data_IF_388499087600
#
_entry.id   IF_388499087600
#
_cell.length_a   1.000
_cell.length_b   1.000
_cell.length_c   1.000
_cell.angle_alpha   90.00
_cell.angle_beta   90.00
_cell.angle_gamma   90.00
#
_symmetry.space_group_name_H-M   'P 1'
#
loop_
_entity.id
_entity.type
_entity.pdbx_description
1 polymer ?
#
# COMPACT_ATOMS: atom_id res chain seq x y z
N UNK A 1 -21.51 -14.41 -0.62
CA UNK A 1 -23.13 -13.97 -0.01
C UNK A 1 -22.61 -14.07 1.40
N UNK A 2 -22.97 -13.01 1.97
CA UNK A 2 -22.84 -12.41 3.44
C UNK A 2 -24.26 -12.08 3.62
N UNK A 3 -24.87 -12.92 4.15
CA UNK A 3 -26.15 -13.34 4.79
C UNK A 3 -26.01 -12.93 5.87
N UNK A 4 -26.74 -12.02 6.82
CA UNK A 4 -27.01 -12.35 8.62
C UNK A 4 -26.21 -11.40 9.17
N UNK A 5 -25.33 -10.92 8.68
CA UNK A 5 -24.87 -9.90 10.27
C UNK A 5 -26.36 -8.97 10.67
N UNK A 6 -26.95 -8.84 11.76
CA UNK A 6 -27.62 -8.33 11.88
C UNK A 6 -27.33 -6.87 11.96
N UNK A 7 -28.35 -5.85 11.35
CA UNK A 7 -28.25 -4.83 11.29
C UNK A 7 -28.50 -4.02 12.15
N UNK A 8 -28.32 -4.46 13.21
CA UNK A 8 -27.85 -3.42 14.39
C UNK A 8 -26.56 -3.89 15.26
N UNK A 9 -25.77 -5.11 14.37
CA UNK A 9 -24.67 -4.89 14.91
C UNK A 9 -23.45 -3.97 13.66
N UNK A 10 -24.32 -4.25 12.60
CA UNK A 10 -23.90 -2.74 11.52
C UNK A 10 -23.83 -1.76 12.04
N UNK A 11 -25.11 -0.95 12.37
CA UNK A 11 -25.60 0.60 13.20
C UNK A 11 -24.44 0.50 14.38
N UNK A 12 -24.56 -0.28 15.21
CA UNK A 12 -23.28 -0.42 16.59
C UNK A 12 -21.85 -0.18 15.82
N UNK A 13 -21.42 -0.97 14.82
CA UNK A 13 -20.11 -0.56 14.75
C UNK A 13 -20.38 0.69 13.61
N UNK A 14 -21.22 1.42 12.92
CA UNK A 14 -20.43 2.68 12.17
C UNK A 14 -20.95 3.34 13.88
N UNK A 15 -21.53 3.36 14.13
CA UNK A 15 -21.72 4.47 15.77
C UNK A 15 -20.61 4.75 16.66
N UNK A 16 -19.74 2.88 16.44
CA UNK A 16 -18.48 3.43 17.36
C UNK A 16 -17.31 4.00 16.48
N UNK A 17 -17.51 3.33 15.22
CA UNK A 17 -16.44 4.35 14.16
C UNK A 17 -16.41 5.60 14.51
N UNK A 18 -17.81 6.25 14.26
CA UNK A 18 -18.28 7.68 14.32
C UNK A 18 -17.94 8.32 15.52
N UNK A 19 -18.13 7.34 16.84
CA UNK A 19 -17.37 8.36 17.67
C UNK A 19 -16.11 8.42 18.13
N UNK A 20 -15.56 7.11 17.65
CA UNK A 20 -13.77 7.29 17.55
C UNK A 20 -12.91 8.07 16.48
N UNK A 21 -14.06 8.06 15.13
CA UNK A 21 -13.35 9.30 14.42
C UNK A 21 -13.44 10.72 15.17
N UNK A 22 -14.71 11.32 15.49
CA UNK A 22 -14.63 12.35 16.38
C UNK A 22 -14.32 12.89 17.15
N UNK A 23 -13.96 12.18 18.28
CA UNK A 23 -12.83 11.75 19.22
C UNK A 23 -11.62 12.33 19.22
N UNK A 24 -10.99 11.32 17.94
CA UNK A 24 -9.48 11.76 16.98
C UNK A 24 -9.50 13.37 16.76
N UNK A 25 -10.41 13.20 15.47
CA UNK A 25 -10.68 14.45 15.28
C UNK A 25 -10.68 15.88 16.25
N UNK A 26 -11.30 16.06 16.79
CA UNK A 26 -11.11 17.01 18.32
C UNK A 26 -9.36 16.99 18.90
N UNK A 27 -8.45 16.03 18.18
CA UNK A 27 -7.03 16.11 19.15
C UNK A 27 -5.83 16.66 18.07
N UNK A 28 -6.66 16.42 17.11
CA UNK A 28 -5.68 16.60 15.25
C UNK A 28 -5.63 17.84 14.97
N UNK A 29 -4.58 18.65 15.24
CA UNK A 29 -4.28 20.18 14.63
C UNK A 29 -4.34 20.45 13.39
N UNK A 30 -5.32 21.64 13.14
CA UNK A 30 -6.09 22.10 12.13
C UNK A 30 -4.94 22.06 11.22
N UNK A 31 -3.65 22.63 10.87
CA UNK A 31 -2.73 21.86 9.96
C UNK A 31 -3.07 20.93 9.00
N UNK A 32 -3.01 19.81 9.96
CA UNK A 32 -3.18 18.33 9.41
C UNK A 32 -4.24 17.79 8.73
N UNK A 33 -5.96 18.62 9.53
CA UNK A 33 -6.63 18.85 9.24
C UNK A 33 -6.86 19.28 7.41
N UNK A 34 -6.34 20.61 7.67
CA UNK A 34 -6.49 21.25 6.22
C UNK A 34 -5.65 20.63 5.09
N UNK A 35 -4.37 19.66 5.04
CA UNK A 35 -3.48 19.47 4.25
C UNK A 35 -4.16 17.80 4.19
N UNK A 36 -4.70 16.91 4.98
CA UNK A 36 -5.37 15.75 4.43
C UNK A 36 -6.83 15.82 3.73
N UNK A 37 -7.84 17.20 4.08
CA UNK A 37 -8.71 17.64 3.22
C UNK A 37 -8.41 18.06 1.97
N UNK A 38 -7.37 18.96 1.78
CA UNK A 38 -7.10 19.33 0.48
C UNK A 38 -6.32 18.16 -0.55
N UNK A 39 -5.90 17.37 0.62
CA UNK A 39 -5.12 15.67 -0.43
C UNK A 39 -6.27 14.88 -1.08
N UNK A 40 -7.32 14.95 -0.06
CA UNK A 40 -8.62 14.11 -0.36
C UNK A 40 -9.46 14.91 -1.82
N UNK A 41 -9.61 16.12 -1.40
CA UNK A 41 -10.32 16.70 -2.67
C UNK A 41 -9.32 16.68 -4.06
N UNK A 42 -8.54 17.01 -4.12
CA UNK A 42 -7.56 16.78 -5.00
C UNK A 42 -7.18 15.14 -5.83
N UNK A 43 -7.35 14.41 -4.87
CA UNK A 43 -7.48 12.43 -5.12
C UNK A 43 -9.12 12.51 -5.75
N UNK A 44 -9.69 13.14 -4.93
CA UNK A 44 -11.25 12.70 -5.47
C UNK A 44 -11.91 13.77 -6.96
N UNK A 45 -10.47 14.81 -7.72
CA UNK A 45 -11.18 15.77 -8.83
C UNK A 45 -9.94 15.01 -9.63
N UNK A 46 -8.66 14.34 -9.43
CA UNK A 46 -7.85 13.72 -9.87
C UNK A 46 -9.18 12.92 -11.53
N UNK A 47 -9.45 11.66 -11.00
CA UNK A 47 -10.27 11.49 -12.43
C UNK A 47 -10.84 11.93 -12.80
N UNK A 48 -11.61 13.12 -12.75
CA UNK A 48 -12.52 14.24 -13.44
C UNK A 48 -11.64 14.74 -14.61
N UNK A 49 -10.31 15.12 -14.18
CA UNK A 49 -9.55 16.03 -15.08
C UNK A 49 -8.91 15.06 -15.81
N UNK A 50 -8.65 13.62 -15.05
CA UNK A 50 -8.27 12.64 -16.13
C UNK A 50 -8.67 11.94 -17.52
N UNK A 51 -9.77 12.31 -17.23
CA UNK A 51 -10.94 11.82 -18.27
C UNK A 51 -10.93 13.06 -18.99
N UNK A 52 -10.87 14.30 -18.82
CA UNK A 52 -11.25 15.81 -19.56
C UNK A 52 -10.17 15.17 -20.82
N UNK A 53 -8.94 15.68 -20.07
CA UNK A 53 -7.33 15.29 -20.93
C UNK A 53 -7.63 14.56 -21.86
N UNK A 54 -8.12 12.73 -21.37
CA UNK A 54 -8.51 11.73 -22.11
C UNK A 54 -9.29 12.55 -23.56
N UNK A 55 -10.41 12.93 -23.63
CA UNK A 55 -11.43 13.29 -24.03
C UNK A 55 -11.18 13.60 -25.46
N UNK A 56 -10.14 15.05 -24.70
CA UNK A 56 -9.47 15.76 -25.45
C UNK A 56 -8.33 15.16 -26.23
N UNK A 57 -7.78 14.27 -26.39
CA UNK A 57 -6.51 13.61 -26.56
C UNK A 57 -7.07 12.87 -28.01
N UNK A 58 -9.01 12.28 -27.71
CA UNK A 58 -9.27 11.09 -28.31
C UNK A 58 -9.84 12.24 -29.18
N UNK A 59 -10.56 13.58 -28.96
CA UNK A 59 -10.86 14.53 -29.96
C UNK A 59 -10.04 14.97 -30.94
N UNK A 60 -8.47 15.02 -30.46
CA UNK A 60 -7.76 15.78 -31.41
C UNK A 60 -6.85 15.14 -32.70
N UNK A 61 -7.09 13.86 -31.91
CA UNK A 61 -6.48 13.00 -32.94
C UNK A 61 -5.01 12.51 -33.00
N UNK A 62 -4.23 13.26 -31.85
CA UNK A 62 -3.02 13.31 -31.52
C UNK A 62 -2.36 12.08 -30.76
N UNK A 63 -2.72 10.78 -31.40
CA UNK A 63 -2.58 9.97 -30.29
C UNK A 63 -1.40 9.32 -30.41
N UNK A 64 -0.58 9.44 -31.72
CA UNK A 64 0.52 8.75 -32.02
C UNK A 64 1.88 9.29 -31.55
N UNK A 65 1.71 10.95 -31.52
CA UNK A 65 2.52 11.78 -31.05
C UNK A 65 2.74 11.79 -29.51
N UNK A 66 1.40 11.82 -28.78
CA UNK A 66 1.37 11.71 -27.39
C UNK A 66 1.77 10.84 -26.86
N UNK A 67 1.23 9.59 -27.42
CA UNK A 67 2.01 8.01 -27.18
C UNK A 67 4.03 8.31 -27.79
N UNK A 68 4.21 8.71 -28.30
CA UNK A 68 5.85 8.85 -28.18
C UNK A 68 6.22 9.83 -27.44
N UNK A 69 5.65 10.70 -26.75
CA UNK A 69 6.19 11.70 -26.11
C UNK A 69 6.00 11.30 -24.65
N UNK A 70 4.99 10.30 -24.10
CA UNK A 70 4.83 9.60 -23.41
C UNK A 70 5.74 8.75 -22.99
N UNK A 71 5.91 8.10 -24.35
CA UNK A 71 7.35 7.02 -24.14
C UNK A 71 8.70 7.57 -23.79
N UNK A 72 8.93 8.95 -24.08
CA UNK A 72 10.08 9.14 -24.12
C UNK A 72 10.47 9.65 -22.92
N UNK A 73 9.02 10.91 -22.39
CA UNK A 73 9.53 10.95 -20.44
C UNK A 73 9.31 9.42 -20.07
N UNK A 74 8.51 8.39 -20.18
CA UNK A 74 9.08 7.62 -19.15
C UNK A 74 10.32 6.77 -19.11
N UNK A 75 11.06 6.56 -20.40
CA UNK A 75 12.17 6.46 -20.63
C UNK A 75 12.81 7.39 -19.46
N UNK A 76 12.93 8.59 -20.37
CA UNK A 76 14.32 9.53 -19.05
C UNK A 76 13.93 9.76 -17.66
N UNK A 77 12.66 9.23 -17.37
CA UNK A 77 12.41 9.41 -15.94
C UNK A 77 12.33 7.87 -14.74
N UNK A 78 11.96 6.83 -15.99
CA UNK A 78 11.81 5.76 -15.21
C UNK A 78 13.32 5.54 -14.70
N UNK A 79 15.03 5.60 -15.13
CA UNK A 79 15.63 5.37 -14.24
C UNK A 79 15.52 6.17 -13.36
N UNK A 80 15.54 7.26 -13.52
CA UNK A 80 15.92 8.21 -12.12
C UNK A 80 14.72 8.01 -11.03
N UNK A 81 13.61 7.15 -11.27
CA UNK A 81 12.66 6.73 -10.57
C UNK A 81 13.48 5.66 -9.86
N UNK A 82 13.62 4.60 -10.81
CA UNK A 82 14.63 3.23 -9.98
C UNK A 82 15.25 4.00 -9.16
N UNK A 83 16.47 4.81 -9.46
CA UNK A 83 17.33 4.97 -8.58
C UNK A 83 17.19 5.37 -7.34
N UNK A 84 16.34 6.52 -7.62
CA UNK A 84 15.25 7.48 -6.09
C UNK A 84 14.88 6.32 -5.35
N UNK A 85 14.27 4.94 -5.39
CA UNK A 85 13.62 4.14 -5.19
C UNK A 85 14.49 3.35 -4.53
N UNK A 86 15.40 2.71 -5.32
CA UNK A 86 16.72 1.88 -4.82
C UNK A 86 17.44 2.56 -3.66
N UNK A 87 17.76 4.00 -3.67
CA UNK A 87 17.98 4.66 -2.98
C UNK A 87 17.75 4.81 -1.06
N UNK A 88 15.93 4.74 -1.24
CA UNK A 88 15.04 5.16 -0.16
C UNK A 88 14.64 3.59 0.89
N UNK A 89 14.51 2.96 -0.64
CA UNK A 89 13.79 1.29 -0.11
C UNK A 89 14.65 0.64 0.99
N UNK A 90 15.92 0.46 1.06
CA UNK A 90 16.59 -0.24 2.36
C UNK A 90 16.47 0.70 3.95
N UNK A 91 16.22 2.37 3.96
CA UNK A 91 15.57 3.24 4.47
C UNK A 91 14.33 3.09 5.17
N UNK A 92 13.39 2.53 4.43
CA UNK A 92 12.27 2.60 4.61
C UNK A 92 11.63 0.94 5.26
N UNK A 93 12.58 0.58 4.69
CA UNK A 93 12.62 -1.09 5.83
C UNK A 93 13.28 -1.46 6.94
N UNK A 94 13.99 -0.76 6.86
CA UNK A 94 14.76 -0.51 8.65
C UNK A 94 13.83 0.22 9.63
N UNK A 95 13.31 1.16 8.73
CA UNK A 95 12.41 2.12 9.47
C UNK A 95 10.75 1.04 10.06
N UNK A 96 10.72 0.60 8.77
CA UNK A 96 9.25 -0.23 9.09
C UNK A 96 9.94 -1.39 10.31
N UNK A 97 11.07 -2.44 9.97
CA UNK A 97 11.59 -3.28 10.64
C UNK A 97 11.49 -2.40 12.24
N UNK A 98 12.11 -1.08 12.78
CA UNK A 98 12.27 -0.54 13.83
C UNK A 98 10.94 -0.12 14.42
N UNK A 99 10.26 -0.04 13.81
CA UNK A 99 8.57 0.54 14.42
C UNK A 99 8.09 -0.80 14.40
N UNK A 100 8.21 -1.61 13.79
CA UNK A 100 7.36 -3.53 14.75
C UNK A 100 8.40 -3.49 15.26
N UNK A 101 9.74 -3.55 15.87
CA UNK A 101 10.34 -4.26 16.85
C UNK A 101 9.64 -3.18 18.33
N UNK A 102 9.46 -1.62 18.14
CA UNK A 102 9.10 -1.03 18.62
C UNK A 102 7.93 -1.63 19.47
N UNK A 103 6.80 -1.43 18.27
CA UNK A 103 5.58 -2.11 18.62
C UNK A 103 5.58 -3.32 19.61
N UNK A 104 6.11 -4.06 19.29
CA UNK A 104 6.16 -5.79 19.83
C UNK A 104 6.49 -5.50 21.57
N UNK A 105 7.07 -4.21 21.36
CA UNK A 105 7.51 -3.87 22.78
C UNK A 105 6.15 -3.69 23.51
N UNK A 106 5.19 -3.17 23.25
CA UNK A 106 4.01 -2.91 23.86
C UNK A 106 3.21 -4.11 24.79
N UNK A 107 2.70 -4.09 25.55
CA UNK A 107 1.96 -5.43 26.38
C UNK A 107 0.77 -5.54 25.86
N UNK A 108 0.17 -5.26 24.47
CA UNK A 108 -0.85 -6.14 23.85
C UNK A 108 -0.60 -5.91 22.46
N UNK A 109 0.47 -5.39 21.67
CA UNK A 109 0.84 -5.66 20.15
C UNK A 109 1.13 -7.01 19.66
N UNK A 110 1.89 -7.85 20.88
CA UNK A 110 2.12 -9.45 20.24
C UNK A 110 1.19 -9.75 19.71
N UNK A 111 0.08 -9.96 20.90
CA UNK A 111 -1.42 -10.49 20.59
C UNK A 111 -2.44 -10.08 19.54
N UNK A 112 -2.33 -8.68 19.17
CA UNK A 112 -2.48 -8.41 17.79
C UNK A 112 -1.95 -8.88 16.59
N UNK A 113 -0.46 -8.62 16.57
CA UNK A 113 0.34 -9.31 15.75
C UNK A 113 0.34 -10.67 15.84
N UNK A 114 0.01 -11.68 16.08
CA UNK A 114 -0.55 -12.85 15.96
C UNK A 114 -1.83 -13.18 15.18
N UNK A 115 -2.76 -12.42 15.21
CA UNK A 115 -3.71 -12.39 14.57
C UNK A 115 -3.67 -11.87 13.02
N UNK A 116 -2.89 -10.70 12.87
CA UNK A 116 -2.73 -9.61 11.68
C UNK A 116 -2.05 -10.34 10.95
N UNK A 117 -0.72 -10.91 11.09
CA UNK A 117 0.06 -11.50 10.45
C UNK A 117 0.14 -12.32 9.68
N UNK A 118 -0.91 -13.62 9.99
CA UNK A 118 -1.70 -14.87 8.98
C UNK A 118 -2.19 -14.15 8.50
N UNK A 119 -2.93 -13.67 8.53
CA UNK A 119 -3.87 -12.87 8.14
C UNK A 119 -3.56 -11.82 6.80
N UNK A 120 -2.62 -11.06 6.97
CA UNK A 120 -2.01 -10.28 5.93
C UNK A 120 -1.21 -11.02 4.91
N UNK A 121 -0.50 -12.27 5.50
CA UNK A 121 0.19 -13.23 4.89
C UNK A 121 -0.57 -13.87 3.61
N UNK A 122 -1.62 -14.12 4.02
CA UNK A 122 -2.99 -15.33 3.78
C UNK A 122 -3.60 -13.72 2.33
N UNK A 123 -3.90 -12.84 2.55
CA UNK A 123 -4.25 -11.95 2.06
C UNK A 123 -3.60 -11.31 0.92
N UNK A 124 -2.37 -11.42 1.15
CA UNK A 124 -1.06 -11.19 0.04
C UNK A 124 -0.70 -11.98 -0.57
N UNK A 125 -0.93 -13.16 -0.45
CA UNK A 125 -1.04 -14.67 -1.08
C UNK A 125 -1.92 -14.77 -2.26
N UNK A 126 -3.22 -13.81 -1.59
CA UNK A 126 -4.54 -14.56 -2.41
C UNK A 126 -4.67 -13.09 -3.92
N UNK A 127 -4.27 -11.90 -3.52
CA UNK A 127 -3.97 -11.04 -4.34
C UNK A 127 -3.16 -11.23 -5.54
N UNK A 128 -1.79 -12.04 -5.13
CA UNK A 128 -0.88 -11.97 -5.87
C UNK A 128 -1.29 -13.33 -6.98
N UNK A 129 -1.71 -14.31 -6.26
CA UNK A 129 -2.54 -15.45 -7.31
C UNK A 129 -3.30 -14.71 -8.06
N UNK A 130 -4.04 -13.62 -7.73
CA UNK A 130 -5.09 -13.15 -8.59
C UNK A 130 -4.94 -12.19 -9.54
N UNK A 131 -3.59 -11.66 -9.14
CA UNK A 131 -2.84 -10.66 -9.99
C UNK A 131 -2.67 -11.54 -10.87
N UNK A 132 -1.44 -12.45 -11.18
CA UNK A 132 -0.92 -13.44 -11.60
C UNK A 132 -1.87 -14.45 -12.69
N UNK A 133 -2.88 -14.93 -11.81
CA UNK A 133 -4.33 -15.65 -12.89
C UNK A 133 -4.66 -14.76 -13.85
N UNK A 134 -4.74 -13.50 -13.57
CA UNK A 134 -5.27 -12.40 -14.71
C UNK A 134 -4.34 -12.13 -15.61
N UNK A 135 -3.10 -11.75 -15.25
CA UNK A 135 -2.18 -11.67 -16.02
C UNK A 135 -1.73 -12.93 -17.31
N UNK A 136 -1.99 -14.00 -16.84
CA UNK A 136 -1.82 -15.04 -17.77
C UNK A 136 -3.57 -15.60 -18.94
N UNK A 137 -4.61 -14.65 -18.31
CA UNK A 137 -5.79 -14.91 -19.17
C UNK A 137 -5.98 -13.29 -19.89
N UNK A 138 -5.30 -12.77 -19.73
CA UNK A 138 -4.86 -11.55 -21.06
C UNK A 138 -5.29 -10.36 -20.31
N UNK A 139 -5.95 -10.31 -19.44
CA UNK A 139 -6.24 -8.98 -18.63
C UNK A 139 -5.76 -7.82 -18.77
N UNK A 140 -5.32 -6.80 -19.63
CA UNK A 140 -4.52 -5.57 -19.58
C UNK A 140 -4.66 -4.87 -18.51
N UNK A 141 -5.41 -5.14 -17.11
CA UNK A 141 -5.32 -4.29 -15.91
C UNK A 141 -4.30 -5.01 -15.43
N UNK A 142 -3.78 -6.04 -15.54
CA UNK A 142 -2.73 -6.95 -14.23
C UNK A 142 -1.65 -6.58 -14.67
N UNK A 143 -0.96 -6.13 -16.08
CA UNK A 143 -0.03 -5.51 -15.97
C UNK A 143 0.64 -3.92 -15.33
N UNK A 144 -0.62 -3.71 -14.78
CA UNK A 144 -0.21 -2.53 -14.40
C UNK A 144 -0.43 -2.58 -12.22
N UNK A 145 -0.77 -3.84 -12.06
CA UNK A 145 -1.18 -4.26 -10.68
C UNK A 145 0.50 -5.03 -10.21
N UNK A 146 1.15 -4.21 -9.01
CA UNK A 146 2.07 -4.84 -8.19
C UNK A 146 2.26 -6.05 -7.82
N UNK A 147 2.81 -6.76 -7.76
CA UNK A 147 2.87 -8.10 -6.95
C UNK A 147 3.65 -7.31 -5.46
N UNK A 148 2.26 -8.32 -4.50
CA UNK A 148 3.31 -7.59 -2.98
C UNK A 148 4.44 -8.99 -2.60
N UNK A 149 5.77 -8.34 -2.49
CA UNK A 149 7.17 -9.21 -2.23
C UNK A 149 7.08 -9.80 -0.72
N UNK A 150 6.20 -10.72 -0.59
CA UNK A 150 6.09 -11.30 0.49
C UNK A 150 7.29 -12.32 1.16
N UNK A 151 8.53 -12.91 -0.13
CA UNK A 151 9.54 -12.82 0.44
C UNK A 151 10.44 -12.09 1.52
N UNK A 152 10.81 -10.79 0.34
CA UNK A 152 11.61 -10.06 0.64
C UNK A 152 10.98 -9.41 2.10
N UNK A 153 9.78 -9.16 2.29
CA UNK A 153 9.10 -8.70 3.57
C UNK A 153 9.71 -9.81 4.69
N UNK A 154 9.27 -11.03 4.48
CA UNK A 154 9.51 -12.45 5.63
C UNK A 154 11.20 -12.14 6.29
N UNK A 155 12.00 -12.38 5.06
CA UNK A 155 13.34 -11.93 4.90
C UNK A 155 13.78 -10.71 5.89
N UNK A 156 13.17 -9.30 5.50
CA UNK A 156 13.71 -8.41 6.51
C UNK A 156 13.23 -8.56 7.83
N UNK A 157 11.90 -9.28 8.22
CA UNK A 157 11.57 -9.20 9.51
C UNK A 157 11.84 -10.09 10.44
N UNK A 158 12.42 -11.76 10.04
CA UNK A 158 13.15 -12.72 9.97
C UNK A 158 14.98 -11.84 11.02
N UNK A 159 14.40 -12.06 12.18
CA UNK A 159 15.71 -11.81 13.53
C UNK A 159 16.55 -13.20 12.48
N UNK A 160 17.75 -12.17 12.45
CA UNK A 160 19.18 -12.85 11.58
C UNK A 160 19.68 -14.22 12.75
N UNK A 161 19.14 -15.18 12.54
CA UNK A 161 19.61 -16.51 13.13
C UNK A 161 20.94 -16.88 12.38
N UNK A 162 21.78 -15.98 12.56
CA UNK A 162 23.65 -16.05 12.25
C UNK A 162 24.90 -14.87 12.91
N UNK A 163 24.18 -14.47 14.24
CA UNK A 163 25.07 -14.16 14.97
C UNK A 163 25.01 -14.69 16.43
N UNK A 164 25.29 -16.17 16.72
CA UNK A 164 25.50 -16.69 18.10
C UNK A 164 26.29 -18.89 18.04
N UNK A 165 27.00 -18.64 17.24
CA UNK A 165 27.82 -19.79 17.25
C UNK A 165 28.76 -19.89 17.78
N UNK A 166 28.61 -20.03 19.43
CA UNK A 166 30.25 -19.75 20.03
C UNK A 166 30.93 -21.65 19.49
N UNK A 167 32.23 -21.13 18.82
CA UNK A 167 32.95 -22.17 19.00
C UNK A 167 33.55 -22.40 20.39
N UNK A 168 32.44 -23.51 20.29
CA UNK A 168 33.39 -24.65 21.78
C UNK A 168 34.79 -24.97 21.34
N UNK A 169 35.67 -24.42 21.52
CA UNK A 169 37.28 -25.11 21.50
C UNK A 169 37.08 -26.35 22.72
N UNK A 170 37.80 -27.25 22.20
CA UNK A 170 37.98 -28.72 22.99
C UNK A 170 39.25 -29.61 22.26
#
# INVERSE_FOLDING_TARGET
KFHDVPNEVLKFVDRKVDESVTSLDSRVPPVVKQVSAQAYSVAREAPVAARAVASEVHQSGVKETASGLAKTLYTKYEPKAKELYSKYEPKAEQCAVTAWRRLNQLPLFPQVAQVVVPTAAYCSEKYNQTVLSTFEKGYRVSSYLPLVPTERIAKVFSDDVAQSMPLVSS
#
